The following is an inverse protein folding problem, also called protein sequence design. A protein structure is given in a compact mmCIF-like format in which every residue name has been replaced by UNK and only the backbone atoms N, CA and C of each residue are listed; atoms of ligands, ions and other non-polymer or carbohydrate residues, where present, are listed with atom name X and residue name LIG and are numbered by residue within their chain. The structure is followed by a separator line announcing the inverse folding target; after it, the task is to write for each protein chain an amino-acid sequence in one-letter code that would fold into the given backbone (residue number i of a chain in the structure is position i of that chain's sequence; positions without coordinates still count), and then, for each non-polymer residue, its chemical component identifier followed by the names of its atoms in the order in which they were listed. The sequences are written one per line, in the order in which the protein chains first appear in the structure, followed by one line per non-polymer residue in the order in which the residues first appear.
data_IF_768806902724
#
_entry.id   IF_768806902724
#
_cell.length_a   1.000
_cell.length_b   1.000
_cell.length_c   1.000
_cell.angle_alpha   90.00
_cell.angle_beta   90.00
_cell.angle_gamma   90.00
#
_symmetry.space_group_name_H-M   'P 1'
#
loop_
_entity.id
_entity.type
_entity.pdbx_description
1 polymer ?
#
# COMPACT_ATOMS: atom_id res chain seq x y z
N UNK A 1 -6.88 -34.93 14.91
CA UNK A 1 -6.74 -33.56 14.69
C UNK A 1 -6.54 -33.55 13.32
N UNK A 2 -7.89 -33.61 12.64
CA UNK A 2 -8.29 -33.29 11.33
C UNK A 2 -7.33 -32.25 10.66
N UNK A 3 -6.41 -32.15 9.72
CA UNK A 3 -5.76 -31.28 9.12
C UNK A 3 -6.81 -30.38 8.27
N UNK A 4 -6.84 -29.40 8.74
CA UNK A 4 -7.83 -28.21 7.61
C UNK A 4 -7.54 -28.56 6.49
N UNK A 5 -8.68 -28.85 5.97
CA UNK A 5 -8.72 -29.16 4.38
C UNK A 5 -7.56 -27.61 3.95
N UNK A 6 -6.69 -27.78 2.80
CA UNK A 6 -6.19 -26.10 2.70
C UNK A 6 -6.88 -25.58 1.14
N UNK A 7 -7.62 -26.45 1.00
CA UNK A 7 -9.05 -25.65 -0.27
C UNK A 7 -10.01 -24.82 0.35
N UNK A 8 -10.25 -25.20 1.85
CA UNK A 8 -11.31 -24.37 2.36
C UNK A 8 -10.91 -23.04 2.91
N UNK A 9 -9.55 -22.62 2.45
CA UNK A 9 -9.39 -20.93 2.57
C UNK A 9 -10.37 -19.83 1.79
N UNK A 10 -11.80 -19.63 2.73
CA UNK A 10 -12.61 -18.82 2.26
C UNK A 10 -12.83 -18.31 1.15
N UNK A 11 -13.06 -18.15 -0.28
CA UNK A 11 -12.92 -17.54 -1.23
C UNK A 11 -13.30 -16.19 -0.35
N UNK A 12 -12.49 -14.74 -0.83
CA UNK A 12 -12.47 -13.45 -0.48
C UNK A 12 -13.69 -13.50 -1.43
N UNK A 13 -14.34 -12.39 -0.03
CA UNK A 13 -16.27 -12.18 -0.74
C UNK A 13 -15.94 -11.51 -1.91
N UNK A 14 -17.57 -10.88 -2.57
CA UNK A 14 -17.64 -10.48 -3.82
C UNK A 14 -16.66 -9.01 -4.03
N UNK A 15 -16.37 -8.72 -2.90
CA UNK A 15 -15.01 -7.39 -3.01
C UNK A 15 -13.38 -8.12 -3.95
N UNK A 16 -13.38 -9.02 -4.61
CA UNK A 16 -12.46 -10.04 -5.13
C UNK A 16 -11.24 -9.82 -4.22
N UNK A 17 -9.79 -10.35 -4.80
CA UNK A 17 -8.48 -10.88 -4.20
C UNK A 17 -7.97 -9.44 -3.72
N UNK A 18 -7.35 -9.64 -2.80
CA UNK A 18 -5.93 -8.04 -2.33
C UNK A 18 -5.42 -8.08 -3.46
N UNK A 19 -4.61 -6.86 -4.01
CA UNK A 19 -3.70 -6.48 -4.99
C UNK A 19 -2.82 -6.20 -4.56
N UNK A 20 -1.29 -6.49 -4.79
CA UNK A 20 -0.09 -6.05 -4.81
C UNK A 20 0.19 -4.52 -5.61
N UNK A 21 0.38 -3.28 -4.77
CA UNK A 21 0.47 -2.06 -5.49
C UNK A 21 1.85 -1.40 -5.89
N UNK A 22 2.60 -1.59 -7.01
CA UNK A 22 3.50 -1.62 -7.25
C UNK A 22 4.20 0.07 -7.98
N UNK A 23 4.99 0.58 -7.41
CA UNK A 23 5.37 2.24 -8.13
C UNK A 23 6.57 2.35 -9.12
N UNK A 24 6.70 1.86 -10.18
CA UNK A 24 8.12 1.55 -10.94
C UNK A 24 8.62 0.75 -9.93
N UNK A 25 9.81 0.61 -9.17
CA UNK A 25 10.54 -0.61 -8.95
C UNK A 25 10.27 -0.66 -7.09
N UNK A 26 9.24 -0.10 -6.83
CA UNK A 26 8.97 -0.02 -5.12
C UNK A 26 7.70 -0.62 -4.55
N UNK A 27 7.42 -1.63 -4.10
CA UNK A 27 6.34 -2.04 -3.77
C UNK A 27 5.60 -1.29 -2.88
N UNK A 28 4.83 -0.52 -3.10
CA UNK A 28 3.90 0.58 -2.16
C UNK A 28 3.22 -0.24 -1.11
N UNK A 29 2.32 -0.97 -1.54
CA UNK A 29 1.72 -1.62 -0.20
C UNK A 29 0.74 -2.65 -1.24
N UNK A 30 -0.24 -3.17 -0.38
CA UNK A 30 -1.48 -4.33 -1.34
C UNK A 30 -2.74 -3.29 -0.56
N UNK A 31 -3.31 -3.44 -1.45
CA UNK A 31 -4.58 -3.12 -1.45
C UNK A 31 -5.88 -3.89 -1.15
N UNK A 32 -6.79 -4.26 0.12
CA UNK A 32 -7.24 -5.37 0.78
C UNK A 32 -8.51 -4.74 0.25
N UNK A 33 -10.11 -5.22 -0.53
CA UNK A 33 -10.84 -4.81 -0.62
C UNK A 33 -11.78 -5.32 0.61
N UNK A 34 -12.03 -4.38 0.87
CA UNK A 34 -13.72 -4.46 2.20
C UNK A 34 -14.28 -4.07 1.65
N UNK A 35 -16.00 -4.28 2.38
CA UNK A 35 -17.24 -4.11 1.94
C UNK A 35 -17.50 -3.07 1.14
N UNK A 36 -16.93 -1.83 1.24
CA UNK A 36 -17.45 -0.64 0.80
C UNK A 36 -16.65 0.09 -0.12
N UNK A 37 -15.05 -0.56 -0.46
CA UNK A 37 -14.10 0.07 -1.62
C UNK A 37 -12.61 -1.28 -1.25
N UNK A 38 -11.67 -0.07 -0.89
CA UNK A 38 -10.49 -1.27 -0.51
C UNK A 38 -9.63 -0.27 0.44
N UNK A 39 -9.08 -1.21 1.92
CA UNK A 39 -7.73 -0.75 2.57
C UNK A 39 -6.50 -0.77 1.92
N UNK A 40 -6.01 0.24 2.27
CA UNK A 40 -4.74 0.00 1.61
C UNK A 40 -3.18 -0.10 3.24
N UNK A 41 -2.63 -0.67 2.52
CA UNK A 41 -1.99 -1.30 3.70
C UNK A 41 0.04 -0.89 3.16
N UNK A 42 0.57 -0.08 3.81
CA UNK A 42 1.92 -0.05 3.20
C UNK A 42 3.21 -0.99 3.23
N UNK A 43 3.78 -1.00 2.10
CA UNK A 43 5.26 -2.16 2.95
C UNK A 43 6.39 -0.80 2.55
N UNK A 44 6.51 0.08 2.90
CA UNK A 44 7.34 0.98 2.95
C UNK A 44 6.89 2.43 3.41
N UNK A 45 8.04 3.02 4.20
CA UNK A 45 7.99 4.23 4.91
C UNK A 45 7.63 5.57 4.14
N UNK A 46 7.85 5.27 3.12
CA UNK A 46 7.16 6.62 2.09
C UNK A 46 5.81 6.34 1.83
N UNK A 47 5.18 5.33 2.51
CA UNK A 47 3.54 5.10 1.66
C UNK A 47 2.85 5.26 3.36
N UNK A 48 3.73 5.40 4.66
CA UNK A 48 2.44 5.30 5.62
C UNK A 48 1.68 6.62 5.97
N UNK A 49 2.29 7.45 5.41
CA UNK A 49 0.80 8.73 4.87
C UNK A 49 -0.58 7.88 4.07
N UNK A 50 -0.44 6.89 4.08
CA UNK A 50 -1.63 6.21 3.11
C UNK A 50 -2.18 4.84 4.25
N UNK A 51 -0.98 4.24 4.92
CA UNK A 51 -1.57 3.58 5.60
C UNK A 51 -3.16 3.47 6.47
N UNK A 52 -3.61 2.36 5.77
CA UNK A 52 -4.77 2.03 6.63
C UNK A 52 -6.43 2.57 5.94
N UNK A 53 -5.99 3.77 4.86
CA UNK A 53 -6.38 4.50 3.92
C UNK A 53 -7.40 3.78 3.49
N UNK A 54 -8.76 3.86 3.82
CA UNK A 54 -10.14 3.29 2.95
C UNK A 54 -10.35 4.36 1.45
N UNK A 55 -9.56 3.89 0.33
CA UNK A 55 -10.32 3.92 -0.66
C UNK A 55 -11.51 3.22 -1.29
N UNK A 56 -12.32 4.49 -2.53
CA UNK A 56 -13.34 3.46 -3.22
C UNK A 56 -12.63 2.30 -4.25
N UNK A 57 -11.21 2.74 -4.70
CA UNK A 57 -10.98 1.49 -5.27
C UNK A 57 -9.69 1.32 -5.03
N UNK A 58 -9.27 0.50 -5.99
CA UNK A 58 -7.48 0.31 -6.12
C UNK A 58 -7.01 0.76 -7.18
N UNK A 59 -7.27 1.61 -7.63
CA UNK A 59 -6.62 3.01 -8.72
C UNK A 59 -6.88 4.20 -7.86
N UNK A 60 -7.38 4.40 -7.19
CA UNK A 60 -7.68 5.40 -6.36
C UNK A 60 -6.12 5.47 -5.63
N UNK A 61 -6.20 4.44 -4.59
CA UNK A 61 -5.06 3.65 -4.01
C UNK A 61 -4.34 3.81 -4.42
N UNK A 62 -3.85 3.54 -5.80
CA UNK A 62 -2.60 3.57 -6.65
C UNK A 62 -1.99 5.05 -7.05
N UNK A 63 -3.13 6.14 -7.16
CA UNK A 63 -3.36 7.03 -7.68
C UNK A 63 -2.22 8.38 -6.31
N UNK A 64 -2.76 7.50 -5.04
CA UNK A 64 -2.54 8.46 -4.41
C UNK A 64 -1.10 7.93 -3.76
N UNK A 65 -0.91 6.88 -4.13
CA UNK A 65 0.70 6.38 -3.68
C UNK A 65 1.55 6.53 -4.76
N UNK A 66 1.36 7.09 -6.19
CA UNK A 66 1.87 7.56 -7.11
C UNK A 66 2.07 9.13 -7.07
N UNK A 67 0.99 9.76 -6.06
CA UNK A 67 1.24 11.14 -6.19
C UNK A 67 2.51 11.68 -4.52
N UNK A 68 2.27 10.46 -4.04
CA UNK A 68 3.04 10.46 -2.54
C UNK A 68 4.62 10.02 -2.83
N UNK A 69 5.60 9.40 -4.21
CA UNK A 69 6.51 8.96 -4.27
C UNK A 69 7.05 10.75 -5.42
N UNK A 70 6.04 10.75 -5.99
CA UNK A 70 6.62 12.04 -6.60
C UNK A 70 6.50 13.04 -5.86
N UNK A 71 5.90 13.62 -4.63
CA UNK A 71 6.04 14.38 -3.48
C UNK A 71 7.22 14.57 -3.18
N UNK A 72 7.72 13.09 -2.59
CA UNK A 72 9.08 12.71 -2.13
C UNK A 72 10.24 12.86 -2.99
N UNK A 73 10.06 12.70 -4.47
CA UNK A 73 11.03 13.37 -5.24
C UNK A 73 11.60 14.70 -5.65
N UNK A 74 10.10 15.61 -5.09
CA UNK A 74 10.16 17.01 -5.15
C UNK A 74 11.32 17.27 -4.11
N UNK A 75 10.94 16.74 -2.87
CA UNK A 75 11.28 16.59 -1.46
C UNK A 75 12.63 16.59 -1.45
N UNK A 76 13.23 15.70 -1.60
CA UNK A 76 14.68 14.98 -2.13
C UNK A 76 15.50 16.06 -3.18
N UNK A 77 15.39 17.13 -3.74
CA UNK A 77 16.02 18.03 -4.40
C UNK A 77 16.29 19.36 -3.09
N UNK A 78 15.97 18.98 -2.06
CA UNK A 78 16.11 20.20 -1.15
C UNK A 78 16.83 19.70 -0.08
N UNK A 79 17.34 20.54 0.74
CA UNK A 79 19.02 20.35 1.42
C UNK A 79 18.13 19.90 2.54
N UNK A 80 18.22 19.06 2.77
CA UNK A 80 17.53 18.32 4.14
C UNK A 80 18.67 16.64 4.51
N UNK A 81 19.51 16.86 3.71
CA UNK A 81 20.54 15.31 3.95
C UNK A 81 21.65 15.56 5.11
N UNK A 82 21.58 16.63 5.54
CA UNK A 82 22.47 16.69 6.65
C UNK A 82 22.29 16.75 8.34
N UNK A 83 21.11 16.57 8.23
CA UNK A 83 20.50 16.13 9.87
C UNK A 83 20.76 14.55 10.39
N UNK A 84 20.73 13.61 8.88
CA UNK A 84 20.94 12.12 9.76
C UNK A 84 22.18 11.59 9.76
N UNK A 85 23.33 12.25 9.69
CA UNK A 85 24.56 11.76 9.79
C UNK A 85 24.99 12.22 11.85
N UNK A 86 24.60 12.61 12.33
CA UNK A 86 25.01 12.62 13.48
C UNK A 86 24.47 12.38 14.40
N UNK A 87 24.25 11.26 14.79
CA UNK A 87 23.94 10.37 16.25
C UNK A 87 25.35 9.58 16.59
#
# INVERSE_FOLDING_TARGET
MTAADPASIPLPGPAGPPRVIEIGEITAGIAVPEGRGVRFFSSARDFDGLDGTLFRTAEQATRAARARVRARAHAGTGPDQARLRRA
#
